data_IF_813461799180
#
_entry.id   IF_813461799180
#
_cell.length_a   1.000
_cell.length_b   1.000
_cell.length_c   1.000
_cell.angle_alpha   90.00
_cell.angle_beta   90.00
_cell.angle_gamma   90.00
#
_symmetry.space_group_name_H-M   'P 1'
#
loop_
_entity.id
_entity.type
_entity.pdbx_description
1 polymer ?
#
# COMPACT_ATOMS: atom_id res chain seq x y z
N UNK A 1 21.56 -19.96 7.80
CA UNK A 1 22.13 -19.29 7.75
C UNK A 1 22.61 -18.89 6.13
N UNK A 2 22.25 -17.67 5.86
CA UNK A 2 21.98 -16.99 4.41
C UNK A 2 23.51 -17.50 3.73
N UNK A 3 23.78 -17.99 2.58
CA UNK A 3 25.14 -18.12 1.67
C UNK A 3 26.03 -16.82 1.53
N UNK A 4 27.60 -16.73 2.23
CA UNK A 4 27.68 -15.71 2.02
C UNK A 4 28.06 -14.82 3.32
N UNK A 5 27.77 -15.48 4.74
CA UNK A 5 27.77 -14.95 6.12
C UNK A 5 27.51 -13.50 6.11
N UNK A 6 28.31 -13.35 6.78
CA UNK A 6 27.95 -11.47 7.51
C UNK A 6 28.00 -10.65 6.09
N UNK A 7 28.61 -10.54 4.94
CA UNK A 7 28.82 -9.63 4.14
C UNK A 7 27.53 -9.38 3.67
N UNK A 8 26.25 -10.35 2.88
CA UNK A 8 25.15 -9.92 2.39
C UNK A 8 24.27 -8.84 3.96
N UNK A 9 24.02 -9.21 4.85
CA UNK A 9 23.46 -8.46 6.43
C UNK A 9 24.41 -6.90 6.14
N UNK A 10 25.45 -6.86 6.01
CA UNK A 10 26.50 -5.92 6.67
C UNK A 10 26.41 -4.86 5.19
N UNK A 11 26.12 -5.39 4.46
CA UNK A 11 26.07 -4.16 2.76
C UNK A 11 24.74 -3.71 2.38
N UNK A 12 23.91 -5.13 2.44
CA UNK A 12 22.48 -4.02 2.57
C UNK A 12 22.12 -2.83 3.29
N UNK A 13 21.42 -2.17 2.43
CA UNK A 13 20.55 -1.13 2.77
C UNK A 13 19.75 -0.82 3.82
N UNK A 14 19.00 -2.08 2.80
CA UNK A 14 17.54 -2.34 3.59
C UNK A 14 17.34 -3.67 3.86
N UNK A 15 16.85 -4.21 4.75
CA UNK A 15 16.62 -5.70 4.80
C UNK A 15 14.98 -5.93 5.43
N UNK A 16 14.23 -6.77 4.93
CA UNK A 16 12.88 -6.94 4.87
C UNK A 16 12.98 -8.48 5.13
N UNK A 17 12.31 -9.13 6.45
CA UNK A 17 11.66 -10.40 6.79
C UNK A 17 10.18 -10.59 6.57
N UNK A 18 9.94 -11.69 5.88
CA UNK A 18 8.48 -11.85 5.58
C UNK A 18 8.55 -12.82 6.63
N UNK A 19 7.29 -12.70 7.05
CA UNK A 19 6.86 -13.68 8.15
C UNK A 19 5.65 -14.65 7.73
N UNK A 20 5.52 -15.69 7.27
CA UNK A 20 4.34 -16.21 6.69
C UNK A 20 3.16 -16.09 8.17
N UNK A 21 1.45 -16.06 7.88
CA UNK A 21 0.87 -15.45 8.79
C UNK A 21 -0.21 -16.84 8.56
N UNK A 22 -1.30 -16.16 9.08
CA UNK A 22 -3.08 -17.59 8.56
C UNK A 22 -2.65 -17.93 7.29
N UNK A 23 -3.60 -18.80 6.93
CA UNK A 23 -3.79 -19.43 5.67
C UNK A 23 -5.39 -18.60 5.53
N UNK A 24 -5.26 -18.36 3.87
CA UNK A 24 -6.74 -17.69 3.55
C UNK A 24 -7.63 -18.66 3.10
N UNK A 25 -8.67 -19.21 3.85
CA UNK A 25 -9.76 -19.90 3.42
C UNK A 25 -10.75 -19.63 2.48
N UNK A 26 -11.10 -20.83 1.34
CA UNK A 26 -12.60 -20.38 0.76
C UNK A 26 -13.43 -20.72 1.48
N UNK A 27 -14.55 -20.86 1.01
CA UNK A 27 -15.88 -20.85 2.10
C UNK A 27 -16.38 -22.42 1.99
N UNK A 28 -15.33 -23.62 1.08
CA UNK A 28 -14.93 -25.24 1.39
C UNK A 28 -14.13 -25.00 2.36
N UNK A 29 -13.21 -24.77 2.62
CA UNK A 29 -12.00 -24.72 3.53
C UNK A 29 -10.78 -24.87 2.97
N UNK A 30 -10.76 -24.59 1.54
CA UNK A 30 -9.63 -24.58 0.84
C UNK A 30 -8.86 -23.30 0.89
N UNK A 31 -7.75 -23.78 1.31
CA UNK A 31 -6.82 -22.37 1.06
C UNK A 31 -6.12 -21.72 -0.12
N UNK A 32 -6.62 -20.82 -0.29
CA UNK A 32 -6.67 -19.57 -1.32
C UNK A 32 -5.59 -18.51 -1.33
N UNK A 33 -4.79 -18.75 -0.15
CA UNK A 33 -4.10 -17.30 0.00
C UNK A 33 -3.08 -17.81 1.63
N UNK A 34 -2.24 -16.59 1.49
CA UNK A 34 -1.87 -16.65 3.10
C UNK A 34 -1.97 -14.90 3.36
N UNK A 35 -1.96 -14.49 4.58
CA UNK A 35 -1.40 -13.49 5.19
C UNK A 35 -0.04 -13.86 5.18
N UNK A 36 0.62 -12.47 5.03
CA UNK A 36 2.29 -12.13 4.85
C UNK A 36 2.04 -11.25 6.05
N UNK A 37 3.84 -11.11 7.08
CA UNK A 37 3.96 -10.18 7.59
C UNK A 37 5.90 -9.86 7.26
N UNK A 38 5.08 -8.39 6.68
CA UNK A 38 6.31 -7.94 6.07
C UNK A 38 6.98 -7.07 7.30
N UNK A 39 8.37 -7.43 8.02
CA UNK A 39 9.04 -6.30 8.73
C UNK A 39 10.21 -5.91 8.37
N UNK A 40 10.79 -4.55 8.35
CA UNK A 40 11.88 -3.81 8.20
C UNK A 40 12.95 -4.42 9.08
N UNK A 41 13.99 -5.38 9.27
CA UNK A 41 14.78 -5.24 10.33
C UNK A 41 16.13 -4.21 10.49
N UNK A 42 16.36 -3.91 9.21
CA UNK A 42 17.49 -2.93 8.41
C UNK A 42 16.69 -2.02 8.06
N UNK A 43 17.29 -0.57 8.04
CA UNK A 43 16.72 0.37 7.19
C UNK A 43 17.71 1.40 7.38
N UNK A 44 18.44 2.11 6.53
CA UNK A 44 19.89 2.83 6.27
C UNK A 44 18.85 3.95 5.77
N UNK A 45 17.90 4.12 5.38
CA UNK A 45 17.46 5.51 4.82
C UNK A 45 16.16 5.72 4.69
N UNK A 46 15.98 5.11 6.07
CA UNK A 46 14.48 5.50 6.96
C UNK A 46 13.84 4.39 8.30
N UNK A 47 13.18 5.03 8.93
CA UNK A 47 12.97 4.35 10.13
C UNK A 47 12.93 2.85 10.03
N UNK A 48 13.67 1.93 11.30
CA UNK A 48 13.98 0.54 10.79
C UNK A 48 12.58 0.10 11.88
N UNK A 49 12.73 -1.10 11.57
CA UNK A 49 11.54 -1.93 12.41
C UNK A 49 9.87 -1.36 12.61
N UNK A 50 9.79 -1.32 11.18
CA UNK A 50 8.20 -0.86 10.69
C UNK A 50 7.37 -2.59 10.45
N UNK A 51 6.39 -2.08 10.36
CA UNK A 51 5.92 -3.68 9.99
C UNK A 51 4.26 -3.51 9.13
N UNK A 52 4.03 -4.17 8.29
CA UNK A 52 3.01 -4.33 7.42
C UNK A 52 2.25 -5.61 7.49
N UNK A 53 0.72 -5.90 7.67
CA UNK A 53 0.40 -6.97 6.69
C UNK A 53 -0.03 -7.25 5.34
N UNK A 54 -0.04 -8.06 4.75
CA UNK A 54 -0.94 -7.99 3.84
C UNK A 54 -1.17 -9.25 2.95
N UNK A 55 -1.85 -9.77 2.25
CA UNK A 55 -2.96 -10.79 1.77
C UNK A 55 -2.14 -11.43 0.41
N UNK A 56 -1.52 -12.71 0.24
CA UNK A 56 -1.00 -13.07 -1.08
C UNK A 56 -1.87 -14.02 -1.63
N UNK A 57 -2.53 -14.07 -2.61
CA UNK A 57 -3.50 -14.93 -3.26
C UNK A 57 -2.71 -15.92 -4.10
N UNK A 58 -3.09 -17.23 -4.25
CA UNK A 58 -2.80 -18.59 -4.91
C UNK A 58 -3.00 -17.61 -6.51
N UNK A 59 -2.24 -18.02 -7.68
CA UNK A 59 -2.52 -17.35 -8.84
C UNK A 59 -2.84 -15.99 -8.67
N UNK A 60 -3.03 -15.08 -8.05
CA UNK A 60 -3.33 -13.46 -7.99
C UNK A 60 -2.59 -12.91 -7.92
N UNK A 61 -1.66 -13.28 -6.75
CA UNK A 61 -0.78 -12.39 -5.98
C UNK A 61 -1.35 -11.44 -4.80
N UNK A 62 -0.75 -10.22 -4.80
CA UNK A 62 -0.71 -9.48 -3.82
C UNK A 62 -2.20 -8.57 -4.30
N UNK A 63 -3.76 -8.27 -4.07
CA UNK A 63 -4.61 -8.06 -4.21
C UNK A 63 -4.49 -6.00 -3.46
N UNK A 64 -4.28 -5.30 -4.47
CA UNK A 64 -4.00 -3.75 -4.09
C UNK A 64 -5.28 -3.36 -3.50
N UNK A 65 -6.14 -3.41 -3.90
CA UNK A 65 -7.30 -2.47 -3.79
C UNK A 65 -8.03 -2.95 -2.60
N UNK A 66 -7.58 -4.49 -2.11
CA UNK A 66 -8.17 -4.72 -1.07
C UNK A 66 -7.78 -3.75 0.77
N UNK A 67 -6.20 -4.15 0.26
CA UNK A 67 -4.99 -3.15 1.02
C UNK A 67 -5.56 -1.87 1.15
N UNK A 68 -5.62 -1.28 0.12
CA UNK A 68 -6.35 0.26 -0.20
C UNK A 68 -7.31 0.29 0.54
N UNK A 69 -8.35 -0.18 0.02
CA UNK A 69 -9.89 0.01 1.06
C UNK A 69 -9.35 -0.02 2.44
N UNK A 70 -9.19 -1.19 3.10
CA UNK A 70 -8.58 -1.44 4.52
C UNK A 70 -7.63 -0.09 5.33
N UNK A 71 -6.55 -0.21 4.59
CA UNK A 71 -5.97 1.16 5.47
C UNK A 71 -6.93 2.46 5.27
N UNK A 72 -7.37 2.83 3.77
CA UNK A 72 -8.30 4.28 4.08
C UNK A 72 -10.19 4.07 5.43
N UNK A 73 -10.26 3.13 5.04
CA UNK A 73 -11.31 2.59 5.96
C UNK A 73 -10.48 3.02 7.37
N UNK A 74 -9.75 1.95 7.98
CA UNK A 74 -9.11 2.35 9.16
C UNK A 74 -8.99 3.56 9.81
N UNK A 75 -8.28 4.53 8.73
CA UNK A 75 -7.85 6.05 8.94
C UNK A 75 -9.04 6.70 8.54
N UNK A 76 -10.33 6.88 8.25
CA UNK A 76 -10.94 7.58 8.30
C UNK A 76 -12.58 6.68 9.33
N UNK A 77 -11.70 6.05 10.04
CA UNK A 77 -12.71 4.89 12.00
C UNK A 77 -12.08 6.42 12.56
N UNK A 78 -10.64 6.49 12.46
CA UNK A 78 -9.78 6.76 13.19
C UNK A 78 -9.48 8.35 13.73
N UNK A 79 -9.61 8.68 12.37
CA UNK A 79 -9.04 10.30 11.86
C UNK A 79 -10.44 10.84 10.79
N UNK A 80 -11.42 10.40 10.59
CA UNK A 80 -12.93 10.80 9.83
C UNK A 80 -11.82 11.11 7.93
N UNK A 81 -12.67 12.13 7.77
CA UNK A 81 -12.69 12.09 6.20
C UNK A 81 -11.11 12.63 6.11
N UNK A 82 -10.43 12.05 4.87
CA UNK A 82 -9.55 12.25 4.29
C UNK A 82 -8.70 13.30 3.35
N UNK A 83 -8.15 14.59 3.56
CA UNK A 83 -7.96 15.30 2.81
C UNK A 83 -7.28 15.10 1.28
N UNK A 84 -7.75 15.61 0.38
CA UNK A 84 -7.84 15.14 -1.39
C UNK A 84 -6.49 16.52 -1.40
N UNK A 85 -7.19 17.54 -1.38
CA UNK A 85 -6.42 18.64 -1.40
C UNK A 85 -7.14 19.57 -0.56
N UNK A 86 -6.90 20.90 -0.71
CA UNK A 86 -7.48 22.31 0.16
C UNK A 86 -8.95 22.31 -0.23
N UNK A 87 -9.83 21.85 -0.85
CA UNK A 87 -11.52 21.78 -1.08
C UNK A 87 -11.91 20.81 -0.87
N UNK A 88 -11.34 19.58 -1.23
CA UNK A 88 -12.60 18.22 -1.31
C UNK A 88 -11.32 17.21 -0.45
N UNK A 89 -12.64 16.35 0.61
CA UNK A 89 -11.93 15.05 1.12
C UNK A 89 -12.95 13.56 0.60
N UNK A 90 -11.84 12.88 0.82
CA UNK A 90 -12.68 11.59 0.46
C UNK A 90 -13.36 10.41 2.32
N UNK A 91 -13.82 10.22 2.51
CA UNK A 91 -14.49 9.27 3.32
C UNK A 91 -14.97 7.97 2.78
N UNK A 92 -14.48 7.09 3.60
CA UNK A 92 -14.91 5.70 3.55
C UNK A 92 -15.95 5.29 5.04
N UNK A 93 -16.68 5.09 4.45
CA UNK A 93 -17.74 5.09 5.80
C UNK A 93 -18.48 3.66 6.09
N UNK A 94 -19.66 3.10 6.63
CA UNK A 94 -20.56 2.10 6.83
C UNK A 94 -20.59 0.97 7.81
N UNK A 95 -21.04 0.38 7.98
CA UNK A 95 -21.27 -0.62 8.94
C UNK A 95 -21.86 -1.86 8.50
N UNK A 96 -21.50 -3.07 8.86
CA UNK A 96 -21.82 -4.30 8.34
C UNK A 96 -21.45 -4.38 6.93
N UNK A 97 -21.99 -4.92 6.19
CA UNK A 97 -22.00 -5.24 4.73
C UNK A 97 -21.86 -4.42 3.79
N UNK A 98 -22.54 -3.15 3.80
CA UNK A 98 -22.23 -2.03 3.05
C UNK A 98 -21.66 -1.07 3.54
N UNK A 99 -21.29 -0.51 2.22
CA UNK A 99 -19.48 0.69 2.76
C UNK A 99 -20.40 2.02 1.82
N UNK A 100 -20.01 3.04 2.16
CA UNK A 100 -19.94 3.52 1.05
C UNK A 100 -18.70 4.53 0.75
N UNK A 101 -18.28 5.29 -0.31
CA UNK A 101 -16.64 6.14 -0.61
C UNK A 101 -17.55 7.54 -0.82
N UNK A 102 -17.14 8.59 -0.21
CA UNK A 102 -18.00 9.78 -0.19
C UNK A 102 -16.82 10.72 -0.76
N UNK A 103 -16.71 11.62 -1.71
CA UNK A 103 -16.24 12.88 -2.30
C UNK A 103 -16.76 14.13 -0.95
N UNK A 104 -16.31 15.02 -0.12
CA UNK A 104 -16.81 15.64 0.86
C UNK A 104 -15.79 17.08 0.28
N UNK A 105 -16.65 18.30 0.15
CA UNK A 105 -16.18 19.64 -0.02
C UNK A 105 -15.75 20.27 1.32
N UNK A 106 -14.84 20.44 1.64
CA UNK A 106 -14.12 20.96 2.97
C UNK A 106 -14.74 21.82 4.15
N UNK A 107 -15.28 23.13 2.97
CA UNK A 107 -15.69 24.15 3.67
C UNK A 107 -17.39 24.09 4.05
N UNK A 108 -18.02 23.22 3.17
CA UNK A 108 -19.62 23.40 3.27
C UNK A 108 -20.11 21.67 4.27
N UNK A 109 -19.20 20.76 4.38
CA UNK A 109 -19.25 19.55 4.29
C UNK A 109 -20.30 18.72 3.38
N UNK A 110 -20.19 19.70 2.17
CA UNK A 110 -21.45 18.83 0.89
C UNK A 110 -20.98 17.81 0.44
N UNK A 111 -21.53 16.56 0.24
CA UNK A 111 -20.98 15.52 -0.26
C UNK A 111 -21.44 16.00 -2.29
N UNK A 112 -20.32 15.61 -2.61
CA UNK A 112 -20.23 15.86 -3.85
C UNK A 112 -20.60 14.61 -5.11
N UNK A 113 -19.56 13.24 -4.48
CA UNK A 113 -20.36 11.98 -4.80
C UNK A 113 -20.15 11.60 -4.25
N UNK A 114 -21.10 10.19 -4.20
CA UNK A 114 -21.53 9.17 -3.07
C UNK A 114 -21.20 7.84 -4.13
N UNK A 115 -20.57 6.63 -3.47
CA UNK A 115 -21.30 5.42 -3.90
C UNK A 115 -21.22 4.61 -2.83
N UNK A 116 -21.75 3.37 -2.96
CA UNK A 116 -22.67 2.73 -1.90
C UNK A 116 -22.73 1.11 -2.71
N UNK A 117 -21.37 0.46 -2.02
CA UNK A 117 -20.92 -1.08 -2.61
C UNK A 117 -20.88 -1.88 -1.13
N UNK A 118 -20.61 -2.89 -1.72
CA UNK A 118 -20.41 -4.34 -0.84
C UNK A 118 -18.72 -4.39 -1.04
N UNK A 119 -18.03 -4.51 0.41
CA UNK A 119 -16.34 -4.67 0.07
C UNK A 119 -15.73 -5.49 -0.88
N UNK A 120 -16.15 -6.84 -1.55
CA UNK A 120 -15.87 -7.36 -2.72
C UNK A 120 -15.93 -5.97 -3.86
N UNK A 121 -16.95 -5.67 -3.95
CA UNK A 121 -17.57 -4.80 -5.13
C UNK A 121 -16.69 -3.65 -5.24
N UNK A 122 -15.62 -3.13 -4.05
CA UNK A 122 -14.61 -2.02 -4.42
C UNK A 122 -13.50 -2.34 -5.30
N UNK A 123 -13.10 -3.61 -5.66
CA UNK A 123 -12.53 -3.60 -6.61
C UNK A 123 -13.17 -2.89 -8.36
N UNK A 124 -14.40 -2.78 -8.46
CA UNK A 124 -14.90 -2.42 -9.66
C UNK A 124 -14.80 -0.85 -9.54
N UNK A 125 -14.96 -0.19 -8.14
CA UNK A 125 -14.81 1.22 -7.98
C UNK A 125 -13.39 1.71 -8.58
N UNK A 126 -12.38 0.77 -7.84
CA UNK A 126 -10.86 1.30 -7.64
C UNK A 126 -10.31 0.80 -8.93
N UNK A 127 -10.76 0.07 -10.05
CA UNK A 127 -10.93 0.16 -11.25
C UNK A 127 -11.33 1.64 -12.38
N UNK A 128 -12.48 2.03 -11.99
CA UNK A 128 -12.52 3.66 -12.37
C UNK A 128 -11.52 4.93 -12.35
N UNK A 129 -11.36 5.07 -13.38
CA UNK A 129 -10.07 6.43 -13.37
C UNK A 129 -10.16 7.22 -12.43
N UNK A 130 -11.45 7.83 -12.40
CA UNK A 130 -11.55 9.02 -11.64
C UNK A 130 -11.14 8.52 -9.63
N UNK A 131 -12.29 7.11 -9.60
CA UNK A 131 -12.17 6.83 -8.52
C UNK A 131 -10.38 6.15 -7.77
N UNK A 132 -9.95 5.84 -8.44
CA UNK A 132 -8.62 5.42 -8.12
C UNK A 132 -7.90 6.42 -8.06
N UNK A 133 -7.81 7.39 -8.57
CA UNK A 133 -7.19 8.62 -8.69
C UNK A 133 -7.90 9.26 -7.14
N UNK A 134 -8.99 8.88 -6.77
CA UNK A 134 -9.04 9.57 -5.57
C UNK A 134 -8.75 9.07 -3.92
N UNK A 135 -9.29 7.53 -4.50
CA UNK A 135 -7.86 6.60 -3.03
C UNK A 135 -6.75 6.39 -3.55
N UNK A 136 -5.98 6.65 -4.65
CA UNK A 136 -4.27 6.64 -4.59
C UNK A 136 -3.66 8.26 -3.93
N UNK A 137 -4.40 9.09 -4.26
CA UNK A 137 -4.14 10.09 -3.54
C UNK A 137 -4.30 10.24 -2.20
N UNK A 138 -5.57 9.97 -1.74
CA UNK A 138 -5.54 9.87 -0.18
C UNK A 138 -4.75 8.79 0.86
N UNK A 139 -4.90 7.79 -0.06
CA UNK A 139 -3.63 6.80 0.13
C UNK A 139 -2.27 7.35 0.87
N UNK A 140 -1.55 8.00 -0.35
CA UNK A 140 -0.25 8.33 -0.12
C UNK A 140 -0.68 9.92 1.17
N UNK A 141 -1.34 10.50 1.08
CA UNK A 141 -1.64 11.40 1.94
C UNK A 141 -1.58 10.39 3.46
N UNK A 142 -2.43 9.48 3.48
CA UNK A 142 -2.08 8.67 4.92
C UNK A 142 -0.81 7.82 5.05
N UNK A 143 -0.23 7.58 4.07
CA UNK A 143 1.12 6.72 4.20
C UNK A 143 1.92 8.00 4.16
N UNK A 144 2.03 8.95 3.86
CA UNK A 144 3.03 10.51 4.56
C UNK A 144 3.21 10.67 5.54
N UNK A 145 1.83 10.93 6.25
CA UNK A 145 1.40 11.28 7.99
C UNK A 145 2.34 10.00 8.71
N UNK A 146 1.64 8.30 8.14
CA UNK A 146 2.58 7.40 8.89
C UNK A 146 3.55 7.91 9.28
N UNK A 147 4.66 7.86 8.02
CA UNK A 147 5.14 7.97 7.86
C UNK A 147 6.28 9.20 8.51
N UNK A 148 5.52 10.23 9.08
CA UNK A 148 5.52 11.27 9.94
C UNK A 148 6.65 12.65 8.32
N UNK A 149 6.02 12.36 7.38
CA UNK A 149 6.04 13.52 6.24
C UNK A 149 5.19 14.59 6.42
N UNK A 150 5.40 15.97 6.28
CA UNK A 150 4.70 16.66 5.67
C UNK A 150 3.53 16.48 4.41
N UNK A 151 2.29 16.65 4.28
CA UNK A 151 1.28 16.88 3.10
C UNK A 151 1.91 17.57 2.04
N UNK A 152 2.93 18.50 2.08
CA UNK A 152 3.55 19.09 0.82
C UNK A 152 4.54 18.14 0.33
N UNK A 153 5.30 17.07 1.50
CA UNK A 153 6.13 16.10 0.68
C UNK A 153 5.60 15.15 0.03
N UNK A 154 4.29 14.77 0.23
CA UNK A 154 3.66 13.69 -0.19
C UNK A 154 3.32 14.33 -1.40
N UNK A 155 2.85 15.75 -1.86
CA UNK A 155 2.85 15.96 -3.49
C UNK A 155 3.69 15.66 -4.17
N UNK A 156 4.96 15.90 -3.56
CA UNK A 156 5.95 15.61 -4.59
C UNK A 156 6.78 14.67 -5.06
N UNK A 157 5.52 13.16 -4.49
CA UNK A 157 5.86 11.80 -4.87
C UNK A 157 5.15 11.32 -6.64
N UNK A 158 5.98 12.31 -6.80
CA UNK A 158 5.97 11.81 -8.55
C UNK A 158 5.74 11.04 -9.17
N UNK A 159 4.49 10.21 -9.53
CA UNK A 159 4.66 9.06 -10.59
C UNK A 159 6.06 8.59 -11.06
N UNK A 160 6.37 9.51 -11.80
CA UNK A 160 8.07 9.69 -12.49
C UNK A 160 9.24 9.13 -12.01
N UNK A 161 8.89 9.61 -10.46
CA UNK A 161 10.37 8.85 -9.69
C UNK A 161 10.42 7.73 -9.33
N UNK A 162 8.97 6.97 -9.13
CA UNK A 162 8.54 5.18 -9.16
C UNK A 162 9.28 4.52 -10.23
N UNK A 163 9.01 4.76 -11.36
CA UNK A 163 9.93 4.92 -12.66
C UNK A 163 11.22 5.17 -12.61
N UNK A 164 11.94 6.25 -12.57
CA UNK A 164 13.35 6.19 -12.28
C UNK A 164 14.30 5.35 -11.10
N UNK A 165 13.41 5.03 -9.84
CA UNK A 165 13.83 4.07 -8.87
C UNK A 165 13.69 2.73 -9.17
N UNK A 166 12.44 2.64 -9.96
CA UNK A 166 12.18 1.18 -10.23
C UNK A 166 13.69 0.83 -11.88
N UNK A 167 13.99 1.59 -12.12
CA UNK A 167 14.86 1.60 -13.42
C UNK A 167 16.23 1.38 -13.10
N UNK A 168 16.37 2.22 -11.95
CA UNK A 168 17.51 2.08 -11.02
C UNK A 168 17.58 0.91 -10.20
N UNK A 169 16.66 0.30 -9.87
CA UNK A 169 16.79 -1.04 -9.09
C UNK A 169 16.84 -2.01 -9.99
N UNK A 170 16.71 -1.91 -11.20
CA UNK A 170 16.65 -2.78 -12.79
C UNK A 170 18.10 -2.78 -13.06
N UNK A 171 18.38 -1.99 -13.24
CA UNK A 171 19.83 -1.60 -13.65
C UNK A 171 20.99 -2.19 -12.36
N UNK A 172 20.91 -1.89 -11.57
CA UNK A 172 21.20 -3.20 -10.22
C UNK A 172 21.25 -4.68 -9.94
N UNK A 173 20.30 -4.92 -10.81
CA UNK A 173 19.73 -6.48 -10.82
C UNK A 173 20.22 -7.12 -11.80
N UNK A 174 21.18 -6.25 -13.52
CA UNK A 174 21.38 -6.65 -14.00
C UNK A 174 22.43 -8.01 -13.44
N UNK A 175 22.34 -9.37 -14.61
CA UNK A 175 23.47 -9.73 -13.88
C UNK A 175 24.90 -8.97 -14.62
N UNK A 176 26.05 -8.92 -13.14
CA UNK A 176 27.58 -8.73 -13.58
C UNK A 176 27.99 -9.89 -14.73
N UNK A 177 28.24 -9.88 -16.34
CA UNK A 177 28.27 -10.58 -16.55
C UNK A 177 29.91 -10.88 -17.06
N UNK A 178 30.80 -10.32 -15.63
CA UNK A 178 31.95 -10.26 -15.49
C UNK A 178 32.47 -11.41 -14.86
N UNK A 179 32.28 -12.71 -14.86
CA UNK A 179 32.80 -13.83 -14.66
C UNK A 179 32.56 -14.76 -15.62
N UNK A 180 33.20 -14.64 -16.72
CA UNK A 180 33.74 -15.55 -17.61
C UNK A 180 35.39 -15.32 -18.01
N UNK A 181 35.88 -15.57 -17.36
CA UNK A 181 37.44 -16.04 -17.53
C UNK A 181 38.30 -15.93 -16.26
N UNK A 182 38.55 -17.25 -15.52
CA UNK A 182 39.18 -17.88 -15.35
C UNK A 182 38.82 -19.74 -14.96
#
# INVERSE_FOLDING_TARGET
>A
TTPGGKAIPFHSSVRIKLDSGKQILDKQGSPVGIKVIAKTIKNKVAAPFRRCEFEIHFGKGIVEHEYVFDVLRKYCSENGPIKYDNDLSVEISGTGAWKSICVIKNDTGEVLEEKKFYKPEFNQIFKSPQWNTYCMKVFNTCFAEYMGRSLEDAADINPESYEEVRQIAMDMAAPDDAFTDL
#
